data_IF_862833016257
#
_entry.id   IF_862833016257
#
_cell.length_a   1.000
_cell.length_b   1.000
_cell.length_c   1.000
_cell.angle_alpha   90.00
_cell.angle_beta   90.00
_cell.angle_gamma   90.00
#
_symmetry.space_group_name_H-M   'P 1'
#
loop_
_entity.id
_entity.type
_entity.pdbx_description
1 polymer ?
#
# COMPACT_ATOMS: atom_id res chain seq x y z
N UNK A 1 -4.32 -11.69 11.62
CA UNK A 1 -3.29 -11.26 10.58
C UNK A 1 -2.26 -12.22 10.19
N UNK A 2 -1.74 -12.88 9.05
CA UNK A 2 -0.85 -13.24 8.16
C UNK A 2 0.04 -12.77 7.49
N UNK A 3 0.71 -13.32 7.31
CA UNK A 3 2.12 -13.03 6.41
C UNK A 3 2.29 -14.18 5.05
N UNK A 4 1.56 -14.45 4.59
CA UNK A 4 1.66 -14.78 3.13
C UNK A 4 2.89 -15.42 2.15
N UNK A 5 3.30 -16.56 2.11
CA UNK A 5 4.60 -16.47 1.16
C UNK A 5 3.97 -16.61 -0.27
N UNK A 6 3.91 -15.46 -0.84
CA UNK A 6 3.68 -15.32 -2.50
C UNK A 6 5.14 -15.10 -3.05
N UNK A 7 5.54 -15.75 -4.27
CA UNK A 7 6.48 -15.72 -4.86
C UNK A 7 5.46 -15.87 -6.49
N UNK A 8 5.76 -14.82 -7.68
CA UNK A 8 4.55 -14.82 -8.46
C UNK A 8 6.13 -14.40 -9.17
N UNK A 9 5.70 -14.76 -11.16
CA UNK A 9 6.61 -14.48 -11.97
C UNK A 9 5.63 -13.89 -13.24
N UNK A 10 5.99 -12.59 -13.28
CA UNK A 10 5.60 -11.97 -14.53
C UNK A 10 6.50 -11.79 -15.73
N UNK A 11 7.37 -12.75 -15.90
CA UNK A 11 7.91 -12.52 -17.08
C UNK A 11 6.81 -13.20 -18.10
N UNK A 12 5.48 -13.47 -17.92
CA UNK A 12 4.69 -13.83 -19.05
C UNK A 12 3.38 -13.01 -18.96
N UNK A 13 3.63 -11.76 -17.58
CA UNK A 13 2.91 -11.07 -17.32
C UNK A 13 2.49 -9.81 -18.61
N UNK A 14 1.15 -9.21 -18.90
CA UNK A 14 0.99 -8.49 -20.05
C UNK A 14 0.96 -6.69 -19.19
N UNK A 15 1.12 -5.52 -20.49
CA UNK A 15 0.54 -4.37 -19.42
C UNK A 15 -1.05 -4.36 -19.70
N UNK A 16 -1.30 -5.18 -20.64
CA UNK A 16 -2.77 -4.98 -20.76
C UNK A 16 -3.51 -6.53 -20.58
N UNK A 17 -3.12 -7.12 -18.79
CA UNK A 17 -3.55 -8.43 -18.25
C UNK A 17 -5.34 -8.72 -18.24
N UNK A 18 -5.77 -7.49 -18.06
CA UNK A 18 -7.08 -7.90 -18.52
C UNK A 18 -7.66 -7.17 -19.86
N UNK A 19 -7.41 -8.03 -21.09
CA UNK A 19 -8.12 -7.42 -22.53
C UNK A 19 -9.30 -6.98 -22.85
N UNK A 20 -10.53 -7.43 -21.90
CA UNK A 20 -11.56 -6.66 -21.49
C UNK A 20 -11.57 -5.45 -20.98
N UNK A 21 -10.61 -4.49 -20.48
CA UNK A 21 -10.75 -3.33 -19.98
C UNK A 21 -9.41 -2.82 -19.38
N UNK A 22 -8.97 -2.29 -20.66
CA UNK A 22 -7.73 -1.65 -20.45
C UNK A 22 -7.43 -0.63 -19.75
N UNK A 23 -8.82 0.34 -19.51
CA UNK A 23 -8.43 1.26 -19.10
C UNK A 23 -8.84 0.78 -17.30
N UNK A 24 -8.71 -0.17 -17.04
CA UNK A 24 -9.14 -1.06 -15.38
C UNK A 24 -7.92 -1.16 -15.40
N UNK A 25 -6.90 -1.94 -16.56
CA UNK A 25 -5.41 -2.38 -16.22
C UNK A 25 -4.52 -1.30 -16.01
N UNK A 26 -5.00 0.02 -16.60
CA UNK A 26 -3.98 1.35 -16.28
C UNK A 26 -4.15 1.86 -15.06
N UNK A 27 -5.08 2.03 -14.21
CA UNK A 27 -5.35 2.12 -13.39
C UNK A 27 -4.95 1.40 -11.96
N UNK A 28 -5.15 0.38 -11.98
CA UNK A 28 -4.19 -0.75 -11.35
C UNK A 28 -2.84 -0.59 -11.36
N UNK A 29 -2.17 -0.65 -12.26
CA UNK A 29 -0.82 -0.26 -12.72
C UNK A 29 -0.05 1.07 -12.74
N UNK A 30 -1.08 1.85 -12.51
CA UNK A 30 -0.82 3.62 -11.75
C UNK A 30 -0.90 3.30 -10.30
N UNK A 31 -1.69 2.54 -9.28
CA UNK A 31 -1.37 2.16 -8.08
C UNK A 31 -0.56 1.22 -7.71
N UNK A 32 -0.41 0.15 -8.65
CA UNK A 32 0.84 -0.43 -8.66
C UNK A 32 2.27 0.15 -8.42
N UNK A 33 2.38 1.28 -9.30
CA UNK A 33 3.69 2.26 -9.37
C UNK A 33 4.11 2.70 -7.72
N UNK A 34 3.13 3.04 -7.29
CA UNK A 34 2.84 3.82 -6.07
C UNK A 34 3.74 3.02 -4.63
N UNK A 35 2.87 1.64 -4.86
CA UNK A 35 3.12 0.91 -3.52
C UNK A 35 4.29 0.34 -2.88
N UNK A 36 5.24 0.27 -3.70
CA UNK A 36 6.73 0.01 -3.43
C UNK A 36 7.30 1.39 -2.61
N UNK A 37 7.13 2.09 -3.04
CA UNK A 37 7.23 3.46 -2.09
C UNK A 37 6.47 3.82 -1.10
N UNK A 38 5.37 3.56 -1.05
CA UNK A 38 4.51 3.42 -0.25
C UNK A 38 4.70 2.86 1.05
N UNK A 39 4.52 1.50 0.71
CA UNK A 39 5.10 1.03 1.56
C UNK A 39 6.16 1.03 2.60
N UNK A 40 7.25 1.67 2.06
CA UNK A 40 8.46 2.35 2.28
C UNK A 40 8.33 3.13 3.34
N UNK A 41 7.27 4.30 3.35
CA UNK A 41 6.85 5.10 4.39
C UNK A 41 5.94 4.78 5.39
N UNK A 42 5.28 3.56 4.86
CA UNK A 42 4.42 3.19 6.04
C UNK A 42 4.91 2.14 6.79
N UNK A 43 5.77 1.53 6.82
CA UNK A 43 6.51 0.68 7.23
C UNK A 43 7.27 1.42 8.18
N UNK A 44 8.27 2.63 8.11
CA UNK A 44 9.27 3.42 8.38
C UNK A 44 7.92 3.95 9.56
N UNK A 45 7.13 5.15 9.29
CA UNK A 45 6.70 5.35 10.41
C UNK A 45 5.41 4.45 10.98
N UNK A 46 5.34 3.36 11.26
CA UNK A 46 4.80 2.03 12.34
C UNK A 46 6.28 1.77 12.86
N UNK A 47 7.57 1.51 12.48
CA UNK A 47 8.79 1.29 13.22
C UNK A 47 8.71 2.11 14.05
N UNK A 48 8.57 3.83 13.83
CA UNK A 48 9.15 4.92 14.47
C UNK A 48 7.91 4.90 15.41
N UNK A 49 6.63 4.18 15.24
CA UNK A 49 5.67 4.74 16.47
C UNK A 49 5.87 4.15 17.79
N UNK A 50 6.81 2.71 17.43
CA UNK A 50 7.11 1.90 18.61
C UNK A 50 8.11 2.36 19.77
N UNK A 51 8.47 2.32 21.22
CA UNK A 51 7.74 1.27 21.93
C UNK A 51 6.39 0.98 21.95
N UNK A 52 5.73 0.22 21.72
CA UNK A 52 4.22 -0.33 22.05
C UNK A 52 3.83 0.42 23.14
N UNK A 53 2.44 0.50 23.29
CA UNK A 53 1.52 1.58 24.70
C UNK A 53 1.92 0.35 25.53
N UNK A 54 2.16 0.82 27.12
CA UNK A 54 1.93 -0.49 28.23
C UNK A 54 0.82 -0.75 28.33
N UNK A 55 0.42 -1.81 27.69
CA UNK A 55 -1.12 -2.11 27.73
C UNK A 55 -1.00 -3.74 27.74
N UNK A 56 -1.93 -4.44 28.65
CA UNK A 56 -2.12 -6.00 28.44
C UNK A 56 -2.24 -6.65 27.01
N UNK A 57 -2.70 -6.00 26.54
CA UNK A 57 -2.67 -5.59 24.98
C UNK A 57 -1.37 -5.83 24.15
N UNK A 58 0.13 -5.29 24.61
CA UNK A 58 1.31 -4.95 23.97
C UNK A 58 1.30 -6.21 23.34
N UNK A 59 1.34 -7.55 23.84
CA UNK A 59 2.05 -8.62 22.79
C UNK A 59 1.29 -8.99 21.89
N UNK A 60 -0.36 -8.77 21.37
CA UNK A 60 -0.83 -9.13 20.55
C UNK A 60 -0.82 -8.36 19.38
N UNK A 61 -0.86 -6.64 19.91
CA UNK A 61 -0.52 -5.86 19.08
C UNK A 61 1.06 -5.31 18.52
N UNK A 62 1.78 -6.15 18.98
CA UNK A 62 3.16 -5.98 18.53
C UNK A 62 4.00 -6.93 17.63
N UNK A 63 2.77 -8.07 18.18
CA UNK A 63 2.57 -9.52 16.42
C UNK A 63 1.99 -8.28 15.23
N UNK A 64 1.17 -8.39 15.60
CA UNK A 64 0.58 -7.31 14.55
C UNK A 64 0.88 -5.70 13.77
N UNK A 65 1.70 -5.57 14.45
CA UNK A 65 2.84 -4.40 13.70
C UNK A 65 4.21 -5.34 13.18
N UNK A 66 4.50 -6.41 13.54
CA UNK A 66 5.35 -6.90 13.08
C UNK A 66 4.83 -7.83 11.80
N UNK A 67 3.38 -8.24 12.03
CA UNK A 67 2.71 -9.27 10.44
C UNK A 67 2.72 -7.80 9.86
N UNK A 68 1.71 -6.56 9.78
CA UNK A 68 2.08 -5.60 9.10
C UNK A 68 3.61 -4.80 8.19
N UNK A 69 4.56 -4.94 9.19
CA UNK A 69 5.96 -4.66 8.64
C UNK A 69 6.29 -5.83 7.59
N UNK A 70 5.91 -7.12 8.08
CA UNK A 70 6.32 -8.26 7.12
C UNK A 70 5.37 -7.90 5.61
N UNK A 71 3.89 -7.90 5.95
CA UNK A 71 3.47 -7.71 4.31
C UNK A 71 3.48 -6.82 3.82
N UNK A 72 3.39 -5.59 4.17
CA UNK A 72 4.24 -4.35 3.64
C UNK A 72 5.34 -4.42 2.67
N UNK A 73 6.47 -5.17 3.60
CA UNK A 73 7.10 -5.69 2.45
C UNK A 73 7.53 -6.37 1.75
N UNK A 74 6.60 -7.25 1.88
CA UNK A 74 6.51 -8.41 0.44
C UNK A 74 5.65 -7.67 -0.44
N UNK A 75 3.91 -6.58 -0.09
CA UNK A 75 3.39 -6.23 -1.05
C UNK A 75 4.75 -5.09 -1.81
N UNK A 76 5.43 -4.47 -1.06
CA UNK A 76 6.83 -3.66 -2.04
C UNK A 76 7.48 -4.04 -3.03
N UNK A 77 7.90 -5.53 -2.70
CA UNK A 77 8.87 -6.17 -3.44
C UNK A 77 8.53 -6.76 -4.87
N UNK A 78 6.74 -7.93 -4.46
CA UNK A 78 6.21 -7.75 -5.65
C UNK A 78 5.71 -6.76 -6.74
N UNK A 79 5.42 -5.80 -6.06
CA UNK A 79 5.15 -4.93 -6.98
C UNK A 79 5.76 -4.07 -7.64
N UNK A 80 7.15 -3.49 -7.05
CA UNK A 80 8.48 -3.25 -7.70
C UNK A 80 8.83 -4.35 -8.89
N UNK A 81 8.61 -5.35 -8.73
CA UNK A 81 9.01 -6.82 -9.86
C UNK A 81 7.59 -6.37 -10.86
N UNK A 82 6.70 -6.32 -10.79
CA UNK A 82 5.42 -6.07 -11.53
C UNK A 82 5.85 -4.81 -12.47
N UNK A 83 6.08 -3.54 -11.52
CA UNK A 83 6.34 -2.76 -12.12
C UNK A 83 7.65 -2.47 -12.78
N UNK A 84 8.90 -3.08 -12.49
CA UNK A 84 9.72 -3.64 -13.82
C UNK A 84 9.61 -4.19 -14.72
N UNK A 85 8.71 -4.97 -14.84
CA UNK A 85 7.49 -5.39 -16.04
C UNK A 85 7.28 -4.28 -17.14
N UNK A 86 6.09 -3.70 -16.22
CA UNK A 86 5.81 -2.30 -16.85
C UNK A 86 7.10 -1.82 -17.53
N UNK A 87 7.92 -1.40 -16.92
CA UNK A 87 9.35 -0.37 -17.25
C UNK A 87 9.93 -1.37 -18.56
N UNK A 88 9.78 -2.86 -18.66
CA UNK A 88 10.54 -3.34 -19.58
C UNK A 88 9.66 -3.36 -20.96
N UNK A 89 7.93 -2.99 -20.91
CA UNK A 89 7.11 -2.87 -21.69
C UNK A 89 6.93 -1.70 -22.26
N UNK A 90 7.59 -0.60 -22.17
CA UNK A 90 7.82 0.71 -22.51
C UNK A 90 6.96 1.78 -21.50
N UNK A 91 7.24 1.56 -20.10
CA UNK A 91 6.72 2.68 -18.93
C UNK A 91 8.12 3.32 -18.77
N UNK A 92 9.03 4.03 -19.90
CA UNK A 92 10.40 4.50 -19.70
C UNK A 92 10.32 6.02 -18.48
N UNK A 93 8.79 6.53 -18.42
CA UNK A 93 8.86 7.18 -17.41
C UNK A 93 8.51 7.41 -16.06
N UNK A 94 8.10 5.81 -16.10
CA UNK A 94 7.86 5.26 -14.58
C UNK A 94 8.74 5.13 -13.60
N UNK A 95 10.14 4.92 -13.74
CA UNK A 95 11.47 5.22 -13.07
C UNK A 95 11.07 6.60 -12.39
N UNK A 96 11.35 7.68 -13.10
CA UNK A 96 11.18 9.30 -12.89
C UNK A 96 10.07 9.12 -12.18
N UNK A 97 8.99 8.95 -12.15
CA UNK A 97 7.81 9.52 -11.00
C UNK A 97 7.99 8.71 -9.82
N UNK A 98 8.66 6.95 -10.22
CA UNK A 98 9.12 6.98 -8.72
C UNK A 98 9.66 7.65 -7.76
N UNK A 99 10.63 7.78 -8.70
CA UNK A 99 11.97 8.32 -7.59
C UNK A 99 11.21 9.88 -7.33
N UNK A 100 10.68 10.61 -8.01
CA UNK A 100 9.82 11.74 -7.44
C UNK A 100 8.84 11.69 -6.40
N UNK A 101 8.39 10.62 -6.24
CA UNK A 101 7.81 9.93 -4.97
C UNK A 101 8.66 9.71 -3.73
N UNK A 102 9.47 8.89 -3.53
CA UNK A 102 10.53 8.81 -3.02
C UNK A 102 10.91 9.65 -2.57
N UNK A 103 11.21 10.97 -3.14
CA UNK A 103 11.62 12.12 -2.66
C UNK A 103 10.48 12.98 -1.72
N UNK A 104 9.52 13.11 -2.71
CA UNK A 104 8.22 13.57 -1.77
C UNK A 104 8.11 13.09 0.09
N UNK A 105 8.05 11.53 -0.46
CA UNK A 105 7.78 10.81 1.01
C UNK A 105 9.32 11.36 2.39
N UNK A 106 10.57 10.90 1.99
CA UNK A 106 11.66 11.46 2.29
C UNK A 106 11.51 13.20 2.91
N UNK A 107 10.89 13.79 2.02
CA UNK A 107 10.62 15.36 2.84
C UNK A 107 9.43 14.80 3.57
N UNK A 108 8.56 14.87 3.73
CA UNK A 108 7.60 14.96 4.39
C UNK A 108 7.77 14.45 5.89
N UNK A 109 8.89 12.91 6.16
CA UNK A 109 9.34 12.57 6.94
C UNK A 109 10.34 14.17 7.35
N UNK A 110 11.54 14.57 6.79
CA UNK A 110 12.12 15.38 7.27
C UNK A 110 11.63 16.97 7.67
N UNK A 111 10.41 17.75 6.97
CA UNK A 111 9.92 18.43 7.06
C UNK A 111 8.83 18.50 8.01
N UNK A 112 7.91 17.69 8.18
CA UNK A 112 6.58 17.43 8.69
C UNK A 112 6.78 16.20 10.02
N UNK A 113 8.06 15.74 9.95
CA UNK A 113 8.05 14.78 11.11
C UNK A 113 7.25 13.35 11.30
N UNK A 114 7.64 12.89 11.74
CA UNK A 114 6.94 11.29 12.33
C UNK A 114 5.48 11.51 12.61
N UNK A 115 4.97 12.33 13.42
CA UNK A 115 3.57 12.12 13.64
C UNK A 115 2.29 12.66 11.64
N UNK A 116 3.23 13.34 11.18
CA UNK A 116 2.61 13.70 10.15
C UNK A 116 2.60 12.20 9.57
N UNK A 117 4.27 11.75 9.05
CA UNK A 117 4.29 10.63 8.38
C UNK A 117 3.18 9.10 8.85
N UNK A 118 2.86 9.18 10.07
CA UNK A 118 2.26 8.30 10.55
C UNK A 118 0.61 8.68 10.20
N UNK A 119 0.02 9.86 10.29
CA UNK A 119 -1.39 10.21 10.21
C UNK A 119 -1.33 10.38 8.24
N UNK A 120 -0.60 10.15 7.90
CA UNK A 120 -0.48 9.91 6.20
C UNK A 120 -0.54 8.43 6.25
N UNK A 121 0.07 7.84 6.75
CA UNK A 121 0.29 6.32 6.54
C UNK A 121 -1.51 5.59 6.95
N UNK A 122 -2.33 6.57 8.34
CA UNK A 122 -3.22 6.04 8.55
C UNK A 122 -4.38 6.61 7.45
N UNK A 123 -4.55 7.64 6.96
CA UNK A 123 -5.37 8.26 5.71
C UNK A 123 -5.18 7.67 4.60
N UNK A 124 -3.64 6.72 3.88
CA UNK A 124 -3.82 5.66 2.77
C UNK A 124 -4.54 4.35 3.32
N UNK A 125 -4.12 3.84 4.55
CA UNK A 125 -4.75 2.52 5.21
C UNK A 125 -6.03 2.68 5.11
N UNK A 126 -7.26 3.74 5.25
CA UNK A 126 -8.43 4.06 5.39
C UNK A 126 -8.93 3.61 3.65
N UNK A 127 -8.14 3.64 3.15
CA UNK A 127 -8.64 2.90 1.41
C UNK A 127 -8.46 1.80 1.67
N UNK A 128 -7.52 0.90 2.27
CA UNK A 128 -7.01 -0.21 1.85
C UNK A 128 -8.68 -0.96 2.10
N UNK A 129 -9.02 -1.37 3.38
CA UNK A 129 -10.47 -1.91 3.37
C UNK A 129 -11.72 -1.69 2.36
N UNK A 130 -11.51 -0.82 1.89
CA UNK A 130 -12.60 -0.33 0.68
C UNK A 130 -12.64 -0.57 0.12
N UNK A 131 -11.59 -0.57 -0.70
CA UNK A 131 -11.01 -1.35 -1.95
C UNK A 131 -11.07 -2.95 -2.00
N UNK A 132 -9.99 -3.22 -0.94
CA UNK A 132 -10.39 -4.70 -0.77
C UNK A 132 -11.95 -5.44 -0.58
N UNK A 133 -13.13 -4.91 -0.27
CA UNK A 133 -14.17 -5.45 -0.21
C UNK A 133 -14.90 -4.89 -0.97
N UNK A 134 -14.52 -3.90 -1.71
CA UNK A 134 -15.27 -3.81 -3.39
C UNK A 134 -15.10 -4.49 -4.83
N UNK A 135 -13.49 -5.04 -3.62
CA UNK A 135 -12.97 -5.90 -4.68
C UNK A 135 -13.40 -7.30 -4.62
N UNK A 136 -13.61 -8.29 -3.67
CA UNK A 136 -14.17 -9.44 -3.11
C UNK A 136 -15.35 -9.40 -3.56
N UNK A 137 -16.44 -8.39 -3.14
CA UNK A 137 -18.21 -8.48 -3.17
C UNK A 137 -18.10 -8.51 -4.58
N UNK A 138 -17.61 -7.39 -5.39
CA UNK A 138 -17.92 -6.69 -6.60
C UNK A 138 -17.14 -7.00 -7.66
N UNK A 139 -15.94 -6.91 -8.06
CA UNK A 139 -15.25 -7.51 -8.82
C UNK A 139 -14.74 -8.72 -9.34
N UNK A 140 -15.24 -9.97 -8.81
CA UNK A 140 -14.56 -10.89 -9.22
C UNK A 140 -15.13 -11.38 -10.86
N UNK A 141 -16.78 -10.51 -11.33
CA UNK A 141 -16.95 -10.84 -12.48
C UNK A 141 -15.95 -10.21 -13.22
N UNK A 142 -15.02 -9.12 -12.98
CA UNK A 142 -14.36 -8.50 -13.67
C UNK A 142 -12.75 -9.60 -14.06
N UNK A 143 -12.93 -10.12 -12.77
CA UNK A 143 -11.12 -10.49 -12.86
C UNK A 143 -11.26 -12.08 -13.95
N UNK A 144 -12.12 -12.43 -14.90
CA UNK A 144 -12.26 -13.66 -15.19
C UNK A 144 -11.33 -13.76 -16.78
N UNK A 145 -10.93 -12.75 -16.96
CA UNK A 145 -10.26 -12.90 -18.45
C UNK A 145 -8.67 -12.05 -18.06
N UNK A 146 -8.71 -12.15 -16.37
CA UNK A 146 -6.79 -11.57 -15.81
C UNK A 146 -5.88 -12.88 -16.23
N UNK A 147 -4.68 -12.17 -16.18
CA UNK A 147 -3.76 -13.26 -16.30
C UNK A 147 -3.43 -13.43 -14.74
N UNK A 148 -2.78 -14.91 -14.96
CA UNK A 148 -3.39 -15.55 -13.34
C UNK A 148 -2.21 -14.84 -12.87
N UNK A 149 -0.53 -14.43 -12.89
CA UNK A 149 0.28 -13.79 -11.92
C UNK A 149 -0.43 -12.71 -11.67
N UNK A 150 -1.36 -11.42 -12.33
CA UNK A 150 -1.92 -10.44 -12.15
C UNK A 150 -3.11 -10.73 -10.93
N UNK A 151 -3.66 -11.59 -11.56
CA UNK A 151 -5.25 -11.84 -10.67
C UNK A 151 -4.43 -12.31 -9.30
N UNK A 152 -3.41 -13.41 -8.88
CA UNK A 152 -2.98 -13.97 -7.85
C UNK A 152 -2.01 -12.31 -7.06
N UNK A 153 -1.67 -11.30 -7.85
CA UNK A 153 -0.75 -10.18 -6.97
C UNK A 153 -2.12 -9.84 -6.46
N UNK A 154 -2.56 -9.42 -7.05
CA UNK A 154 -4.15 -8.21 -6.53
C UNK A 154 -4.79 -9.27 -5.29
N UNK A 155 -5.35 -10.21 -5.61
CA UNK A 155 -6.07 -11.13 -4.56
C UNK A 155 -5.03 -11.13 -3.21
N UNK A 156 -4.05 -11.34 -3.25
CA UNK A 156 -3.32 -11.44 -2.19
C UNK A 156 -3.05 -10.67 -1.43
N UNK A 157 -2.69 -9.18 -1.86
CA UNK A 157 -2.37 -7.72 -2.16
C UNK A 157 -3.60 -7.66 -1.39
N UNK A 158 -4.76 -7.08 -1.51
CA UNK A 158 -6.08 -7.04 -0.81
C UNK A 158 -6.44 -7.70 0.19
N UNK A 159 -6.25 -8.91 0.49
CA UNK A 159 -6.46 -10.00 1.20
C UNK A 159 -5.64 -9.44 2.52
N UNK A 160 -4.09 -9.46 2.70
CA UNK A 160 -3.55 -8.70 3.46
C UNK A 160 -3.63 -7.07 3.76
N UNK A 161 -4.69 -6.24 2.93
CA UNK A 161 -4.99 -4.99 3.15
C UNK A 161 -5.83 -5.10 4.28
N UNK A 162 -6.64 -5.96 4.09
CA UNK A 162 -8.11 -6.19 5.06
C UNK A 162 -7.48 -6.39 6.26
N UNK A 163 -6.71 -7.40 6.30
CA UNK A 163 -6.40 -8.11 7.77
C UNK A 163 -5.64 -6.66 8.16
N UNK A 164 -4.82 -5.92 7.92
CA UNK A 164 -3.86 -4.96 8.47
C UNK A 164 -4.80 -3.67 8.82
N UNK A 165 -5.53 -3.16 8.77
CA UNK A 165 -6.34 -1.91 8.34
C UNK A 165 -6.98 -1.00 9.67
N UNK A 166 -6.29 -1.94 10.60
CA UNK A 166 -6.31 -0.85 12.11
C UNK A 166 -4.57 -0.84 12.60
N UNK A 167 -3.94 -0.87 11.90
CA UNK A 167 -2.62 -1.05 12.27
C UNK A 167 -2.02 0.66 12.98
N UNK A 168 -2.41 1.41 11.40
CA UNK A 168 -1.74 2.33 11.57
C UNK A 168 -2.86 3.29 12.19
N UNK A 169 -3.97 2.93 12.35
CA UNK A 169 -4.90 3.86 13.17
C UNK A 169 -4.49 3.61 14.50
N UNK A 170 -4.26 2.24 14.87
CA UNK A 170 -4.05 2.44 16.64
C UNK A 170 -3.09 2.71 16.76
N UNK A 171 -1.77 3.13 16.16
CA UNK A 171 -0.47 3.70 16.58
C UNK A 171 -0.69 5.04 15.96
N UNK A 172 -1.52 6.07 15.45
CA UNK A 172 -2.09 7.16 15.25
C UNK A 172 -2.66 7.92 16.54
N UNK A 173 -3.35 6.82 17.09
CA UNK A 173 -4.51 7.48 18.01
C UNK A 173 -3.48 7.37 19.37
N UNK A 174 -2.81 6.39 19.61
CA UNK A 174 -1.84 6.30 20.84
C UNK A 174 -0.75 7.52 20.81
N UNK A 175 -0.37 7.98 19.36
CA UNK A 175 0.58 9.36 19.20
C UNK A 175 -0.26 10.66 19.63
N UNK A 176 -1.28 10.52 18.59
CA UNK A 176 -1.26 11.67 18.26
C UNK A 176 -3.18 12.12 19.05
N UNK A 177 -4.14 10.76 18.69
CA UNK A 177 -5.58 11.01 18.82
C UNK A 177 -6.31 12.36 18.62
N UNK A 178 -5.74 13.35 17.66
CA UNK A 178 -6.64 14.39 16.80
C UNK A 178 -7.19 14.10 15.69
N UNK A 179 -7.90 13.91 16.33
CA UNK A 179 -9.54 13.70 14.78
C UNK A 179 -9.58 14.63 13.66
N UNK A 180 -9.31 15.93 13.82
CA UNK A 180 -8.91 17.12 12.64
C UNK A 180 -8.15 16.97 12.03
N UNK A 181 -6.76 16.77 12.77
CA UNK A 181 -5.42 16.45 12.15
C UNK A 181 -5.27 14.97 11.40
N UNK A 182 -6.17 13.99 11.85
CA UNK A 182 -5.97 13.17 10.62
C UNK A 182 -6.89 13.26 9.43
N UNK A 183 -8.13 14.01 9.36
CA UNK A 183 -8.76 14.12 8.08
C UNK A 183 -8.21 15.00 7.52
N UNK A 184 -7.63 16.35 7.93
CA UNK A 184 -6.75 16.91 7.31
C UNK A 184 -5.41 15.68 6.35
N UNK A 185 -4.54 14.98 7.64
CA UNK A 185 -3.75 14.16 6.74
C UNK A 185 -3.89 13.22 5.71
N UNK A 186 -5.52 12.55 5.94
CA UNK A 186 -6.46 11.67 4.80
C UNK A 186 -6.51 12.40 3.42
N UNK A 187 -7.02 14.06 3.51
CA UNK A 187 -7.34 14.60 2.26
C UNK A 187 -5.89 15.19 1.86
N UNK A 188 -4.81 15.22 2.62
CA UNK A 188 -3.47 14.93 1.95
C UNK A 188 -3.17 14.39 1.36
N UNK A 189 -2.94 12.82 1.73
CA UNK A 189 -2.34 11.87 1.07
C UNK A 189 -3.49 11.53 -0.39
N UNK A 190 -5.00 11.76 0.09
CA UNK A 190 -5.63 11.74 -1.59
C UNK A 190 -5.02 12.42 -2.25
N UNK A 191 -5.04 13.74 -2.74
CA UNK A 191 -4.51 14.53 -3.14
C UNK A 191 -3.30 14.48 -3.71
N UNK A 192 -2.07 13.78 -2.69
CA UNK A 192 -1.02 13.91 -3.28
C UNK A 192 -0.76 12.61 -3.73
N UNK A 193 -1.42 11.98 -3.44
CA UNK A 193 -1.23 10.48 -4.61
C UNK A 193 -2.08 10.44 -5.91
N UNK A 194 -3.33 11.05 -5.74
CA UNK A 194 -3.98 11.78 -7.19
C UNK A 194 -3.20 12.43 -7.87
N UNK A 195 -2.53 13.46 -7.38
CA UNK A 195 -1.54 13.90 -8.33
C UNK A 195 -0.25 13.84 -9.35
N UNK A 196 -0.01 12.44 -8.88
CA UNK A 196 0.99 11.07 -9.78
C UNK A 196 0.42 10.81 -10.93
#
# INVERSE_FOLDING_TARGET
>A
MEARKVDLDFSQAKVYWNPADPEYCQLLNAISSMLPELGGLLTRAVRDSLPPPPRETAEEFGRDVRLFVQQEGRHSRLHKRFNDMLVGEGYDWLPAMIAKMAADFDRFYEQKGHKFALAYSEGFETFGPLVSTFFFERAGVLMADWDEPTTYLWLWHFAEEYEHRTVCNYLYREVNDDYWYRVYAFWYATLHLFGY
#
